data_IF_814758864560
#
_entry.id   IF_814758864560
#
_cell.length_a   1.000
_cell.length_b   1.000
_cell.length_c   1.000
_cell.angle_alpha   90.00
_cell.angle_beta   90.00
_cell.angle_gamma   90.00
#
_symmetry.space_group_name_H-M   'P 1'
#
loop_
_entity.id
_entity.type
_entity.pdbx_description
1 polymer ?
#
# COMPACT_ATOMS: atom_id res chain seq x y z
N UNK A 1 -21.36 -47.76 3.00
CA UNK A 1 -21.87 -47.24 2.54
C UNK A 1 -21.97 -45.67 3.22
N UNK A 2 -20.94 -45.19 3.99
CA UNK A 2 -20.49 -44.09 4.79
C UNK A 2 -21.06 -42.65 4.25
N UNK A 3 -22.03 -41.86 4.85
CA UNK A 3 -22.38 -40.61 4.71
C UNK A 3 -21.19 -39.58 4.67
N UNK A 4 -20.84 -38.83 3.94
CA UNK A 4 -20.41 -37.78 3.86
C UNK A 4 -20.81 -36.65 4.78
N UNK A 5 -20.44 -36.05 5.90
CA UNK A 5 -21.78 -34.72 6.37
C UNK A 5 -20.76 -33.48 5.59
N UNK A 6 -22.40 -33.68 4.97
CA UNK A 6 -22.33 -31.99 4.50
C UNK A 6 -21.96 -30.76 5.40
N UNK A 7 -20.59 -30.11 4.90
CA UNK A 7 -20.37 -29.25 5.73
C UNK A 7 -21.35 -28.20 5.59
N UNK A 8 -21.47 -27.99 6.57
CA UNK A 8 -22.55 -26.42 7.07
C UNK A 8 -22.12 -25.49 6.16
N UNK A 9 -23.41 -24.77 5.26
CA UNK A 9 -23.14 -23.48 4.52
C UNK A 9 -22.89 -22.65 5.73
N UNK A 10 -21.88 -21.45 5.53
CA UNK A 10 -21.70 -20.50 6.56
C UNK A 10 -22.58 -19.39 5.52
N UNK A 11 -24.12 -18.70 6.19
CA UNK A 11 -24.35 -17.87 4.92
C UNK A 11 -23.41 -16.25 5.38
N UNK A 12 -22.71 -16.57 6.72
CA UNK A 12 -21.73 -14.80 6.81
C UNK A 12 -20.88 -14.90 6.22
N UNK A 13 -20.14 -16.31 5.26
CA UNK A 13 -19.21 -16.06 4.46
C UNK A 13 -19.87 -15.73 2.88
N UNK A 14 -20.99 -16.20 2.28
CA UNK A 14 -21.74 -15.48 1.03
C UNK A 14 -22.46 -13.83 1.31
N UNK A 15 -22.33 -13.34 2.33
CA UNK A 15 -22.84 -12.10 2.53
C UNK A 15 -21.83 -10.90 2.40
N UNK A 16 -20.46 -11.50 3.10
CA UNK A 16 -19.56 -10.80 2.96
C UNK A 16 -18.52 -11.22 1.54
N UNK A 17 -18.53 -12.14 0.61
CA UNK A 17 -18.46 -11.94 -0.28
C UNK A 17 -19.73 -11.44 -1.41
N UNK A 18 -20.94 -11.17 -1.73
CA UNK A 18 -21.78 -10.31 -2.41
C UNK A 18 -21.60 -9.52 -1.47
N UNK A 19 -21.04 -8.77 -0.70
CA UNK A 19 -20.82 -7.26 -0.01
C UNK A 19 -19.48 -6.49 -1.09
N UNK A 20 -18.59 -7.52 -0.51
CA UNK A 20 -17.45 -7.46 -1.93
C UNK A 20 -17.75 -6.94 -3.29
N UNK A 21 -18.25 -8.19 -3.80
CA UNK A 21 -18.31 -7.97 -5.20
C UNK A 21 -19.22 -6.75 -5.41
N UNK A 22 -20.35 -6.31 -4.86
CA UNK A 22 -21.35 -5.30 -4.98
C UNK A 22 -20.76 -3.75 -4.89
N UNK A 23 -19.42 -3.77 -3.71
CA UNK A 23 -18.77 -2.66 -4.15
C UNK A 23 -17.76 -2.57 -4.53
N UNK A 24 -17.08 -3.51 -5.25
CA UNK A 24 -16.24 -3.40 -6.70
C UNK A 24 -17.31 -3.27 -8.34
N UNK A 25 -18.71 -3.59 -8.06
CA UNK A 25 -19.34 -3.60 -9.51
C UNK A 25 -19.60 -1.86 -9.23
N UNK A 26 -19.87 -1.26 -8.17
CA UNK A 26 -20.30 0.02 -7.76
C UNK A 26 -19.01 1.12 -8.44
N UNK A 27 -18.20 0.47 -7.97
CA UNK A 27 -16.69 1.56 -8.47
C UNK A 27 -16.84 1.26 -10.24
N UNK A 28 -16.84 0.15 -10.57
CA UNK A 28 -16.55 -0.10 -12.03
C UNK A 28 -17.79 0.72 -12.72
N UNK A 29 -18.83 0.54 -12.28
CA UNK A 29 -20.14 1.30 -13.01
C UNK A 29 -20.01 2.82 -12.80
N UNK A 30 -19.78 3.65 -11.41
CA UNK A 30 -18.99 4.75 -11.42
C UNK A 30 -18.09 5.24 -12.15
N UNK A 31 -16.70 4.57 -12.65
CA UNK A 31 -15.87 4.98 -13.97
C UNK A 31 -16.44 4.73 -14.69
N UNK A 32 -17.70 3.49 -15.49
CA UNK A 32 -17.81 3.35 -16.41
C UNK A 32 -19.02 4.42 -16.79
N UNK A 33 -19.64 5.12 -15.75
CA UNK A 33 -20.55 6.56 -16.53
C UNK A 33 -19.40 7.51 -16.18
N UNK A 34 -18.50 8.12 -15.50
CA UNK A 34 -17.63 8.87 -16.16
C UNK A 34 -16.60 9.12 -16.99
N UNK A 35 -16.69 8.09 -17.72
CA UNK A 35 -15.96 7.88 -18.98
C UNK A 35 -17.24 7.86 -19.88
N UNK A 36 -18.75 7.92 -19.79
CA UNK A 36 -19.47 7.98 -20.73
C UNK A 36 -19.79 10.03 -20.73
N UNK A 37 -20.03 10.35 -19.68
CA UNK A 37 -20.06 11.92 -19.59
C UNK A 37 -18.84 12.65 -20.63
N UNK A 38 -19.67 13.36 -21.29
CA UNK A 38 -18.63 14.51 -22.10
C UNK A 38 -17.34 14.69 -21.88
N UNK A 39 -16.46 14.93 -22.64
CA UNK A 39 -15.00 15.43 -22.34
C UNK A 39 -14.79 16.53 -22.18
N UNK A 40 -15.39 16.82 -20.61
CA UNK A 40 -15.23 18.18 -20.18
C UNK A 40 -13.82 18.16 -19.56
N UNK A 41 -13.07 19.45 -19.32
CA UNK A 41 -12.20 19.54 -17.95
C UNK A 41 -12.39 18.74 -17.10
N UNK A 42 -13.11 19.67 -16.22
CA UNK A 42 -14.04 18.87 -14.86
C UNK A 42 -13.72 17.06 -14.97
N UNK A 43 -14.63 16.67 -16.06
CA UNK A 43 -14.92 15.09 -15.95
C UNK A 43 -13.52 14.42 -16.33
N UNK A 44 -12.51 14.87 -16.99
CA UNK A 44 -11.26 14.59 -17.39
C UNK A 44 -10.49 14.33 -15.73
N UNK A 45 -10.50 15.73 -14.97
CA UNK A 45 -9.73 15.96 -14.07
C UNK A 45 -10.26 14.47 -12.76
N UNK A 46 -11.53 14.70 -12.89
CA UNK A 46 -12.49 13.91 -11.76
C UNK A 46 -12.04 12.20 -12.37
N UNK A 47 -12.02 11.91 -13.36
CA UNK A 47 -11.08 10.87 -13.89
C UNK A 47 -9.89 10.38 -13.34
N UNK A 48 -8.98 11.35 -13.41
CA UNK A 48 -7.84 10.81 -13.24
C UNK A 48 -7.62 10.90 -11.57
N UNK A 49 -8.40 11.74 -10.88
CA UNK A 49 -7.71 12.07 -9.58
C UNK A 49 -8.65 10.50 -9.01
N UNK A 50 -9.74 9.85 -9.96
CA UNK A 50 -10.03 8.61 -8.99
C UNK A 50 -9.33 7.19 -9.53
N UNK A 51 -8.10 7.58 -10.38
CA UNK A 51 -7.34 6.29 -11.28
C UNK A 51 -6.37 6.94 -10.50
N UNK A 52 -5.55 7.81 -9.95
CA UNK A 52 -4.33 8.44 -9.61
C UNK A 52 -4.32 7.44 -7.68
N UNK A 53 -5.33 7.68 -7.05
CA UNK A 53 -5.53 7.47 -5.51
C UNK A 53 -4.76 5.81 -5.70
N UNK A 54 -4.57 4.63 -6.15
CA UNK A 54 -3.94 3.87 -5.94
C UNK A 54 -2.05 4.23 -6.06
N UNK A 55 -1.38 5.22 -6.80
CA UNK A 55 -0.63 5.24 -7.39
C UNK A 55 0.12 5.91 -6.38
N UNK A 56 -0.84 7.43 -5.86
CA UNK A 56 -0.22 7.45 -4.38
C UNK A 56 -0.48 7.23 -2.98
N UNK A 57 -1.17 5.97 -2.49
CA UNK A 57 -0.72 5.11 -1.45
C UNK A 57 0.48 4.55 -1.68
N UNK A 58 0.65 4.07 -2.91
CA UNK A 58 2.30 3.82 -2.98
C UNK A 58 3.06 4.23 -3.29
N UNK A 59 3.26 5.56 -3.26
CA UNK A 59 3.90 6.74 -2.82
C UNK A 59 4.14 7.07 -1.96
N UNK A 60 3.37 7.49 -0.81
CA UNK A 60 2.98 7.65 0.36
C UNK A 60 3.93 6.21 0.87
N UNK A 61 3.73 5.20 0.53
CA UNK A 61 4.19 4.13 1.05
C UNK A 61 5.51 4.23 1.02
N UNK A 62 6.20 4.13 0.10
CA UNK A 62 7.62 4.61 -0.56
C UNK A 62 8.40 5.36 0.41
N UNK A 63 8.08 6.35 1.08
CA UNK A 63 8.35 7.32 1.51
C UNK A 63 7.89 7.45 3.53
N UNK A 64 8.17 6.08 3.90
CA UNK A 64 8.06 6.02 5.11
C UNK A 64 9.01 6.66 6.08
N UNK A 65 8.72 7.05 7.44
CA UNK A 65 10.12 7.54 8.33
C UNK A 65 11.15 6.42 8.41
N UNK A 66 11.40 5.51 8.02
CA UNK A 66 12.39 4.73 7.98
C UNK A 66 13.29 5.24 6.54
N UNK A 67 12.76 5.85 5.39
CA UNK A 67 13.15 6.15 4.43
C UNK A 67 13.65 7.43 4.32
N UNK A 68 12.66 8.23 5.32
CA UNK A 68 13.33 9.75 5.53
C UNK A 68 14.44 10.10 6.47
N UNK A 69 14.30 9.39 7.53
CA UNK A 69 16.15 8.94 8.05
C UNK A 69 16.92 8.48 7.53
N UNK A 70 16.85 7.39 6.49
CA UNK A 70 18.15 7.31 5.76
C UNK A 70 18.91 7.89 5.16
N UNK A 71 17.67 8.57 4.00
CA UNK A 71 17.73 9.89 3.31
C UNK A 71 18.53 11.15 4.31
N UNK A 72 18.12 11.43 5.16
CA UNK A 72 18.41 12.52 5.97
C UNK A 72 19.77 12.78 6.97
N UNK A 73 20.24 11.35 7.09
CA UNK A 73 21.37 10.64 7.74
C UNK A 73 22.64 10.51 6.10
N UNK A 74 22.07 10.26 5.21
CA UNK A 74 23.04 10.10 4.02
C UNK A 74 23.14 11.33 3.25
N UNK A 75 22.28 12.66 3.22
CA UNK A 75 22.42 13.74 2.93
C UNK A 75 22.96 14.10 3.81
N UNK A 76 22.95 14.24 5.22
CA UNK A 76 24.28 15.15 6.16
C UNK A 76 25.32 14.07 6.22
N UNK A 77 25.56 13.32 5.40
CA UNK A 77 26.87 12.40 5.70
C UNK A 77 27.86 12.63 4.64
N UNK A 78 27.21 12.37 3.41
CA UNK A 78 27.80 12.60 2.14
C UNK A 78 27.18 14.00 1.31
N UNK A 79 26.64 14.96 1.96
CA UNK A 79 25.97 16.11 1.30
C UNK A 79 25.74 16.05 -0.03
N UNK A 80 24.67 17.54 -0.33
CA UNK A 80 23.84 16.91 -1.32
C UNK A 80 24.73 16.86 -2.91
N UNK A 81 25.59 17.39 -2.66
CA UNK A 81 26.10 17.27 -4.27
C UNK A 81 26.56 15.19 -4.73
N UNK A 82 26.47 14.59 -3.47
CA UNK A 82 26.40 12.68 -4.00
C UNK A 82 24.88 12.39 -3.97
N UNK A 83 24.12 12.66 -2.95
CA UNK A 83 23.33 12.52 -2.52
C UNK A 83 21.99 12.73 -3.23
N UNK A 84 21.76 14.25 -4.08
CA UNK A 84 20.92 14.14 -4.78
C UNK A 84 20.85 13.40 -6.75
N UNK A 85 21.97 13.30 -6.99
CA UNK A 85 22.28 12.64 -8.01
C UNK A 85 21.30 10.98 -7.83
N UNK A 86 22.26 10.14 -6.66
CA UNK A 86 21.48 8.94 -6.41
C UNK A 86 19.95 8.85 -6.05
N UNK A 87 19.59 10.04 -5.50
CA UNK A 87 18.20 9.75 -5.43
C UNK A 87 17.72 9.71 -6.39
N UNK A 88 17.89 10.25 -7.45
CA UNK A 88 17.18 10.47 -9.29
C UNK A 88 17.38 9.13 -9.59
N UNK A 89 18.77 8.82 -9.38
CA UNK A 89 18.67 7.41 -10.09
C UNK A 89 17.90 6.27 -9.49
N UNK A 90 18.03 6.28 -8.19
CA UNK A 90 17.22 4.99 -7.05
C UNK A 90 15.33 5.57 -7.60
N UNK A 91 15.26 6.80 -7.13
CA UNK A 91 13.55 7.19 -7.91
C UNK A 91 13.09 6.65 -9.33
N UNK A 92 14.34 6.40 -10.57
CA UNK A 92 14.26 6.14 -11.48
C UNK A 92 14.14 4.50 -11.40
N UNK A 93 14.65 4.02 -10.71
CA UNK A 93 14.84 2.18 -10.23
C UNK A 93 13.52 1.89 -9.97
N UNK A 94 13.31 2.96 -9.28
CA UNK A 94 11.60 3.03 -8.42
C UNK A 94 10.56 3.30 -9.25
N UNK A 95 10.53 3.98 -10.13
CA UNK A 95 9.51 4.64 -11.08
C UNK A 95 9.58 2.74 -11.97
N UNK A 96 10.46 2.29 -12.58
CA UNK A 96 10.63 1.22 -13.34
C UNK A 96 9.95 -0.21 -12.52
N UNK A 97 10.12 -0.54 -11.56
CA UNK A 97 9.58 -1.40 -10.19
C UNK A 97 8.33 -0.82 -10.62
N UNK A 98 7.64 -0.12 -10.41
CA UNK A 98 6.42 0.39 -10.25
C UNK A 98 5.80 -0.39 -11.46
N UNK A 99 6.14 0.24 -12.45
CA UNK A 99 5.42 0.26 -13.74
C UNK A 99 5.54 -1.24 -13.91
N UNK A 100 6.62 -1.67 -13.71
CA UNK A 100 6.13 -3.85 -13.81
C UNK A 100 5.19 -4.01 -13.32
N UNK A 101 5.30 -3.71 -11.96
CA UNK A 101 4.07 -4.29 -10.98
C UNK A 101 2.89 -3.61 -11.07
N UNK A 102 2.09 -2.86 -11.51
CA UNK A 102 1.38 -1.98 -12.23
C UNK A 102 0.68 -2.68 -13.25
N UNK A 103 1.62 -2.91 -14.51
CA UNK A 103 1.39 -3.78 -15.49
C UNK A 103 1.08 -5.30 -15.15
N UNK A 104 1.87 -5.92 -14.30
CA UNK A 104 1.72 -7.36 -14.33
C UNK A 104 -0.17 -7.33 -13.61
N UNK A 105 -0.24 -6.75 -12.76
CA UNK A 105 -1.66 -6.59 -11.58
C UNK A 105 -2.54 -6.70 -13.35
N UNK A 106 -2.27 -5.46 -13.87
CA UNK A 106 -3.33 -4.96 -15.01
C UNK A 106 -3.73 -6.04 -15.91
N UNK A 107 -2.62 -6.56 -16.50
CA UNK A 107 -2.59 -7.75 -17.31
C UNK A 107 -3.10 -9.32 -17.18
N UNK A 108 -2.40 -9.70 -15.64
CA UNK A 108 -3.16 -10.85 -15.09
C UNK A 108 -4.21 -10.61 -14.55
N UNK A 109 -4.79 -9.52 -13.85
CA UNK A 109 -6.13 -9.18 -13.05
C UNK A 109 -5.85 -10.02 -11.65
N UNK A 110 -4.96 -10.34 -11.36
CA UNK A 110 -4.48 -10.77 -10.09
C UNK A 110 -3.24 -10.28 -9.25
N UNK A 111 -3.29 -10.41 -7.71
CA UNK A 111 -2.61 -9.99 -6.86
C UNK A 111 -0.98 -10.36 -7.14
N UNK A 112 -0.23 -9.75 -6.58
CA UNK A 112 1.23 -9.77 -6.31
C UNK A 112 2.01 -11.17 -6.19
N UNK A 113 1.24 -11.76 -5.16
CA UNK A 113 1.05 -12.63 -3.58
C UNK A 113 0.54 -13.94 -4.36
N UNK A 114 -0.34 -13.48 -4.95
CA UNK A 114 -1.14 -14.86 -5.90
C UNK A 114 -0.51 -15.22 -7.04
N UNK A 115 0.31 -14.39 -7.71
CA UNK A 115 1.03 -15.09 -8.32
C UNK A 115 2.32 -15.88 -8.21
N UNK A 116 2.61 -15.25 -6.89
CA UNK A 116 4.23 -16.36 -6.37
C UNK A 116 3.46 -17.26 -5.99
N UNK A 117 2.58 -17.62 -5.57
CA UNK A 117 1.75 -19.05 -5.13
C UNK A 117 1.83 -19.76 -6.24
N UNK A 118 1.32 -19.64 -7.70
CA UNK A 118 0.80 -20.24 -8.40
C UNK A 118 1.82 -20.47 -9.51
N UNK A 119 2.94 -19.47 -9.46
CA UNK A 119 4.10 -19.73 -10.61
C UNK A 119 5.15 -20.40 -9.42
N UNK A 120 5.46 -20.38 -8.29
CA UNK A 120 6.59 -20.73 -7.69
C UNK A 120 6.07 -21.75 -6.44
N UNK A 121 4.73 -22.02 -6.37
CA UNK A 121 4.36 -22.87 -5.31
C UNK A 121 4.48 -22.22 -3.89
N UNK A 122 4.07 -23.05 -2.86
CA UNK A 122 3.50 -22.70 -2.01
C UNK A 122 4.68 -22.61 -0.78
N UNK A 123 5.71 -23.23 -0.69
CA UNK A 123 6.50 -22.58 -0.16
C UNK A 123 7.58 -21.17 -0.32
N UNK A 124 7.55 -20.37 -2.05
CA UNK A 124 8.09 -19.27 -2.16
C UNK A 124 6.70 -18.42 -1.62
N UNK A 125 5.25 -18.84 -1.69
CA UNK A 125 4.33 -18.05 -1.41
C UNK A 125 4.45 -18.00 -0.31
N UNK A 126 4.65 -18.54 1.08
CA UNK A 126 4.52 -18.57 2.19
C UNK A 126 5.64 -17.87 2.62
N UNK A 127 7.24 -17.62 1.98
CA UNK A 127 8.84 -17.21 2.11
C UNK A 127 8.16 -15.46 2.07
N UNK A 128 7.55 -15.12 0.60
CA UNK A 128 7.03 -13.94 0.72
C UNK A 128 5.96 -13.54 1.53
N UNK A 129 4.73 -14.48 1.56
CA UNK A 129 4.30 -13.55 2.87
C UNK A 129 4.82 -12.93 3.87
N UNK A 130 5.22 -14.10 4.54
CA UNK A 130 6.22 -13.71 5.78
C UNK A 130 7.40 -12.93 6.03
N UNK A 131 7.78 -12.57 5.06
CA UNK A 131 8.65 -11.19 4.80
C UNK A 131 7.89 -10.09 4.55
N UNK A 132 7.16 -10.25 3.68
CA UNK A 132 6.38 -8.98 3.79
C UNK A 132 5.84 -8.39 5.22
N UNK A 133 4.97 -9.85 5.95
CA UNK A 133 4.74 -8.96 7.52
C UNK A 133 5.76 -8.51 8.01
N UNK A 134 6.76 -9.06 7.82
CA UNK A 134 7.80 -8.79 8.66
C UNK A 134 8.43 -6.95 8.00
N UNK A 135 8.91 -7.09 7.00
CA UNK A 135 8.57 -5.97 6.78
C UNK A 135 8.00 -4.46 6.86
N UNK A 136 6.46 -5.35 6.69
CA UNK A 136 5.19 -4.59 7.74
C UNK A 136 5.56 -3.82 8.88
N UNK A 137 6.00 -4.96 9.59
CA UNK A 137 6.09 -4.86 11.01
C UNK A 137 7.30 -3.80 11.26
N UNK A 138 8.44 -3.83 10.62
CA UNK A 138 9.93 -2.97 10.86
C UNK A 138 9.08 -1.92 9.90
N UNK A 139 8.14 -1.50 8.88
CA UNK A 139 8.07 -0.05 9.05
C UNK A 139 7.15 0.47 10.20
N UNK A 140 6.38 -0.16 10.68
CA UNK A 140 5.59 0.33 11.57
C UNK A 140 6.38 0.65 12.86
N UNK A 141 7.60 -0.32 13.45
CA UNK A 141 8.07 0.30 14.25
C UNK A 141 9.09 1.74 14.22
N UNK A 142 9.84 1.78 12.64
CA UNK A 142 10.28 3.05 12.22
C UNK A 142 9.08 4.38 11.99
N UNK A 143 8.08 3.99 11.99
CA UNK A 143 6.81 5.51 11.82
C UNK A 143 7.17 6.11 12.97
N UNK A 144 6.93 4.64 14.42
CA UNK A 144 6.89 5.86 15.64
C UNK A 144 8.23 6.14 16.11
N UNK A 145 9.18 5.13 15.57
CA UNK A 145 10.71 6.31 15.89
C UNK A 145 10.29 7.49 15.21
N UNK A 146 9.78 7.34 13.74
CA UNK A 146 9.84 9.18 12.83
C UNK A 146 8.78 9.78 14.21
N UNK A 147 8.04 9.46 14.40
CA UNK A 147 6.79 9.99 15.11
C UNK A 147 7.36 11.00 16.47
N UNK A 148 8.53 9.93 17.23
CA UNK A 148 9.34 10.14 18.32
C UNK A 148 10.26 11.64 17.80
N UNK A 149 10.97 11.47 17.07
CA UNK A 149 11.81 12.09 16.77
C UNK A 149 11.05 13.62 15.78
N UNK A 150 9.84 13.87 14.79
CA UNK A 150 9.29 14.71 14.80
C UNK A 150 8.82 15.24 15.86
N UNK A 151 8.22 14.85 17.19
CA UNK A 151 7.68 15.17 18.55
C UNK A 151 8.65 16.12 18.97
N UNK A 152 9.90 15.38 19.21
CA UNK A 152 10.95 16.11 19.85
C UNK A 152 11.70 17.50 18.97
N UNK A 153 11.41 17.40 17.77
CA UNK A 153 11.74 18.25 17.20
C UNK A 153 10.82 19.55 17.54
N UNK A 154 9.45 19.14 17.78
CA UNK A 154 8.61 20.58 18.29
C UNK A 154 8.52 20.54 19.38
N UNK A 155 9.45 19.83 20.04
CA UNK A 155 9.21 20.20 22.18
C UNK A 155 8.61 19.50 22.73
N UNK A 156 7.51 17.91 21.72
CA UNK A 156 6.93 17.15 22.25
C UNK A 156 7.15 16.16 22.95
N UNK A 157 7.47 16.13 24.40
CA UNK A 157 7.33 14.35 24.79
C UNK A 157 7.07 13.43 24.32
N UNK A 158 7.95 12.13 23.82
CA UNK A 158 7.17 11.23 23.45
C UNK A 158 6.28 10.01 24.14
N UNK A 159 6.25 10.63 25.78
CA UNK A 159 5.48 9.80 26.95
C UNK A 159 3.88 10.64 26.04
N UNK A 160 3.66 11.86 25.47
CA UNK A 160 2.35 12.09 25.01
C UNK A 160 2.41 11.86 23.11
N UNK A 161 2.89 11.89 22.45
CA UNK A 161 3.16 11.70 20.80
C UNK A 161 2.83 10.37 20.57
N UNK A 162 3.93 9.61 21.50
CA UNK A 162 3.50 7.69 21.35
C UNK A 162 1.95 7.36 21.19
N UNK A 163 1.53 7.72 23.04
CA UNK A 163 0.09 7.13 23.07
C UNK A 163 -0.91 7.56 22.07
N UNK A 164 -0.60 8.99 21.90
CA UNK A 164 -1.84 10.08 21.47
C UNK A 164 -1.66 9.07 19.68
N UNK A 165 -0.62 9.09 19.54
CA UNK A 165 -1.02 8.22 17.64
C UNK A 165 -0.99 6.92 17.65
N UNK A 166 -1.04 6.19 18.90
CA UNK A 166 -1.23 4.75 18.87
C UNK A 166 -3.03 5.15 19.15
N UNK A 167 -3.34 5.64 19.71
CA UNK A 167 -5.04 5.79 19.89
C UNK A 167 -5.52 6.28 18.63
N UNK A 168 -5.38 7.24 17.75
CA UNK A 168 -5.39 7.94 16.72
C UNK A 168 -5.56 6.00 15.67
N UNK A 169 -4.22 5.81 15.57
CA UNK A 169 -4.82 4.60 14.75
C UNK A 169 -5.62 3.14 14.99
N UNK A 170 -5.48 3.12 16.38
CA UNK A 170 -6.49 2.68 16.68
C UNK A 170 -7.67 2.81 16.55
N UNK A 171 -8.21 4.08 16.57
CA UNK A 171 -9.77 4.64 16.19
C UNK A 171 -10.07 4.82 14.83
N UNK A 172 -9.18 4.52 13.91
CA UNK A 172 -9.30 4.29 12.82
C UNK A 172 -9.43 3.28 11.97
N UNK A 173 -8.91 2.48 12.72
CA UNK A 173 -8.79 1.03 12.63
C UNK A 173 -10.07 0.28 12.28
#
# INVERSE_FOLDING_TARGET
MSAHPHAAHDPNLDQGTRAGFNQRLRDRLYIADLRARPRTLPNRLLLVLALVGPGLLVMLGDNDAGGVLTYAQTGAAYGLGIFLPMMLVLGFVAYIVQEMTIRLGAVTRRGHAELIWKRYGPFWGLFSLVDLVLANILTLVTEFIGIRVGGLAFGISYVVTVPLTLAFVVATL
#
